data_IF_083283064975
#
_entry.id   IF_083283064975
#
_cell.length_a   1.000
_cell.length_b   1.000
_cell.length_c   1.000
_cell.angle_alpha   90.00
_cell.angle_beta   90.00
_cell.angle_gamma   90.00
#
_symmetry.space_group_name_H-M   'P 1'
#
loop_
_entity.id
_entity.type
_entity.pdbx_description
1 polymer ?
#
# COMPACT_ATOMS: atom_id res chain seq x y z
N UNK A 1 11.82 5.31 20.16
CA UNK A 1 12.19 5.39 21.85
C UNK A 1 13.17 6.84 21.56
N UNK A 2 13.04 8.08 22.24
CA UNK A 2 14.11 9.41 21.75
C UNK A 2 14.69 8.64 23.02
N UNK A 3 16.29 9.20 22.47
CA UNK A 3 17.62 8.40 22.88
C UNK A 3 17.55 9.02 24.22
N UNK A 4 18.09 8.07 25.70
CA UNK A 4 18.41 8.41 26.84
C UNK A 4 19.04 10.05 27.20
N UNK A 5 20.15 10.36 25.98
CA UNK A 5 20.97 11.08 26.26
C UNK A 5 20.54 12.55 25.90
N UNK A 6 19.20 12.64 25.14
CA UNK A 6 18.64 13.86 24.90
C UNK A 6 17.87 13.98 26.11
N UNK A 7 17.13 13.15 26.70
CA UNK A 7 16.08 13.25 27.99
C UNK A 7 17.62 13.77 28.95
N UNK A 8 18.75 13.47 28.72
CA UNK A 8 19.66 13.87 30.28
C UNK A 8 19.84 15.07 29.96
N UNK A 9 20.50 15.55 28.66
CA UNK A 9 20.94 16.82 28.14
C UNK A 9 19.71 18.09 28.11
N UNK A 10 17.89 17.77 28.30
CA UNK A 10 17.37 18.78 28.36
C UNK A 10 16.95 18.67 30.34
N UNK A 11 17.39 17.53 30.68
CA UNK A 11 17.51 17.63 31.84
C UNK A 11 18.37 18.42 33.04
N UNK A 12 19.53 18.61 31.98
CA UNK A 12 20.92 19.72 32.68
C UNK A 12 20.32 20.45 32.33
N UNK A 13 19.96 21.32 31.65
CA UNK A 13 19.58 22.57 30.81
C UNK A 13 18.55 23.03 31.45
N UNK A 14 17.64 22.40 32.20
CA UNK A 14 16.51 22.94 32.87
C UNK A 14 17.31 23.44 34.27
N UNK A 15 17.85 22.24 34.38
CA UNK A 15 18.87 22.36 36.46
C UNK A 15 19.49 23.74 36.05
N UNK A 16 20.19 23.60 35.15
CA UNK A 16 21.34 24.94 35.13
C UNK A 16 20.36 26.33 34.53
N UNK A 17 19.40 26.35 34.17
CA UNK A 17 18.56 27.73 34.31
C UNK A 17 18.14 27.59 35.65
N UNK A 18 17.44 26.90 36.20
CA UNK A 18 16.75 26.87 37.91
C UNK A 18 18.41 27.55 38.80
N UNK A 19 19.30 26.86 38.18
CA UNK A 19 20.52 27.47 39.48
C UNK A 19 21.26 28.73 38.97
N UNK A 20 21.42 29.20 37.76
CA UNK A 20 21.66 30.81 36.92
C UNK A 20 20.25 31.74 37.08
N UNK A 21 19.03 31.02 37.65
CA UNK A 21 18.21 31.70 38.11
C UNK A 21 18.33 32.12 39.28
N UNK A 22 18.52 31.11 40.61
CA UNK A 22 18.63 31.06 42.12
C UNK A 22 20.08 31.79 42.40
N UNK A 23 21.14 31.99 41.56
CA UNK A 23 22.03 32.85 41.65
C UNK A 23 21.65 34.67 41.35
N UNK A 24 20.85 34.59 40.44
CA UNK A 24 20.06 35.75 40.38
C UNK A 24 18.85 36.58 41.17
N UNK A 25 18.28 35.48 41.73
CA UNK A 25 17.73 36.36 42.92
C UNK A 25 18.27 36.35 44.40
N UNK A 26 19.16 35.74 44.45
CA UNK A 26 19.63 35.78 45.89
C UNK A 26 20.92 37.30 46.09
N UNK A 27 20.31 38.30 45.24
CA UNK A 27 20.97 39.10 45.16
C UNK A 27 19.59 40.16 45.45
N UNK A 28 19.87 40.59 47.16
CA UNK A 28 18.89 41.36 48.25
C UNK A 28 17.91 42.48 47.02
N UNK A 29 17.72 42.74 45.75
CA UNK A 29 16.80 43.79 45.24
C UNK A 29 15.95 43.60 44.29
N UNK A 30 15.29 42.52 44.60
CA UNK A 30 14.25 41.89 43.16
C UNK A 30 12.77 42.67 43.85
N UNK A 31 12.81 43.48 42.88
CA UNK A 31 11.24 43.75 42.74
C UNK A 31 9.97 42.81 42.56
N UNK A 32 8.76 43.07 42.58
CA UNK A 32 7.57 42.35 42.53
C UNK A 32 7.86 41.86 40.89
N UNK A 33 7.64 42.62 40.28
CA UNK A 33 8.30 42.25 38.99
C UNK A 33 9.10 41.37 38.29
N UNK A 34 10.49 40.81 39.14
CA UNK A 34 11.20 39.71 39.25
C UNK A 34 10.74 38.69 39.55
N UNK A 35 9.60 38.83 40.24
CA UNK A 35 9.05 37.64 40.43
C UNK A 35 7.89 37.01 39.35
N UNK A 36 7.61 37.65 38.35
CA UNK A 36 6.70 37.45 37.94
C UNK A 36 7.78 37.37 36.51
N UNK A 37 8.40 37.83 35.73
CA UNK A 37 9.04 37.18 35.03
C UNK A 37 9.76 35.96 34.93
N UNK A 38 10.05 35.66 36.24
CA UNK A 38 10.52 34.36 37.22
C UNK A 38 9.52 32.97 36.89
N UNK A 39 8.49 33.14 36.86
CA UNK A 39 7.34 31.97 36.48
C UNK A 39 7.40 31.80 35.41
N UNK A 40 7.45 32.95 34.44
CA UNK A 40 6.97 32.45 32.96
C UNK A 40 8.60 32.07 32.03
N UNK A 41 10.02 32.46 33.08
CA UNK A 41 10.71 31.61 32.08
C UNK A 41 11.11 30.24 32.51
N UNK A 42 10.21 30.16 33.66
CA UNK A 42 10.28 28.34 34.50
C UNK A 42 9.38 27.86 33.47
N UNK A 43 7.97 28.55 32.93
CA UNK A 43 6.97 28.02 32.37
C UNK A 43 7.46 27.66 31.37
N UNK A 44 8.54 28.41 30.18
CA UNK A 44 8.76 28.47 28.87
C UNK A 44 9.88 26.89 28.77
N UNK A 45 11.07 26.91 29.67
CA UNK A 45 11.82 26.25 29.70
C UNK A 45 11.06 24.87 29.89
N UNK A 46 10.07 24.66 30.82
CA UNK A 46 8.89 23.47 30.69
C UNK A 46 8.40 22.84 29.23
N UNK A 47 7.99 24.07 28.61
CA UNK A 47 7.13 24.05 27.83
C UNK A 47 8.30 23.36 26.76
N UNK A 48 9.46 23.85 26.18
CA UNK A 48 10.38 23.80 25.45
C UNK A 48 10.95 22.44 25.84
N UNK A 49 11.07 21.77 27.27
CA UNK A 49 11.52 20.33 27.41
C UNK A 49 9.96 19.68 27.20
N UNK A 50 8.98 19.63 27.13
CA UNK A 50 7.83 18.86 26.73
C UNK A 50 7.68 18.99 25.17
N UNK A 51 7.44 19.80 24.55
CA UNK A 51 8.10 19.93 23.11
C UNK A 51 9.11 19.30 22.26
N UNK A 52 10.22 18.97 23.26
CA UNK A 52 11.32 18.68 22.94
C UNK A 52 11.31 16.90 23.02
N UNK A 53 10.36 16.46 24.41
CA UNK A 53 9.75 14.81 24.78
C UNK A 53 8.96 14.36 23.63
N UNK A 54 8.04 15.61 23.26
CA UNK A 54 7.33 15.14 22.39
C UNK A 54 6.22 14.48 22.51
N UNK A 55 5.13 14.91 23.64
CA UNK A 55 4.36 13.63 24.20
C UNK A 55 3.43 12.89 22.58
N UNK A 56 3.42 11.72 22.89
CA UNK A 56 3.12 11.37 20.95
C UNK A 56 1.56 10.74 21.81
N UNK A 57 0.69 11.63 21.57
CA UNK A 57 -0.86 10.61 22.18
C UNK A 57 -1.27 10.03 21.36
N UNK A 58 -1.51 8.67 21.69
CA UNK A 58 -1.68 7.45 20.68
C UNK A 58 -3.35 8.10 19.75
N UNK A 59 -3.18 8.52 18.75
CA UNK A 59 -4.15 8.75 18.00
C UNK A 59 -5.01 7.58 17.16
N UNK A 60 -6.02 7.29 17.71
CA UNK A 60 -6.57 6.42 17.12
C UNK A 60 -7.51 7.28 16.04
N UNK A 61 -6.59 7.87 14.98
CA UNK A 61 -7.95 7.90 13.57
C UNK A 61 -7.94 6.56 12.79
N UNK A 62 -9.29 6.55 12.41
CA UNK A 62 -9.42 5.75 11.26
C UNK A 62 -8.71 6.13 10.23
N UNK A 63 -8.58 5.16 9.49
CA UNK A 63 -7.69 4.95 8.49
C UNK A 63 -8.63 5.39 7.40
N UNK A 64 -8.15 7.10 6.99
CA UNK A 64 -8.17 7.53 5.86
C UNK A 64 -8.25 6.39 4.94
N UNK A 65 -9.71 6.11 3.52
CA UNK A 65 -9.33 5.37 2.79
C UNK A 65 -8.56 5.67 1.89
N UNK A 66 -7.89 6.40 1.98
CA UNK A 66 -6.61 7.05 1.13
C UNK A 66 -5.52 6.45 0.80
N UNK A 67 -5.20 5.17 2.25
CA UNK A 67 -4.49 4.75 2.39
C UNK A 67 -4.20 2.87 1.86
N UNK A 68 -5.33 3.27 0.94
CA UNK A 68 -5.73 1.63 0.71
C UNK A 68 -4.45 0.93 -1.03
N UNK A 69 -3.63 -0.21 -1.07
CA UNK A 69 -2.73 0.03 -1.78
C UNK A 69 -3.41 -1.58 -2.50
N UNK A 70 -4.27 -1.29 -3.39
CA UNK A 70 -4.51 -2.84 -4.43
C UNK A 70 -3.02 -3.30 -5.36
N UNK A 71 -2.96 -4.68 -5.41
CA UNK A 71 -2.19 -5.03 -6.08
C UNK A 71 -2.46 -6.26 -7.09
N UNK A 72 -2.57 -6.22 -8.65
CA UNK A 72 -3.49 -6.86 -9.22
C UNK A 72 -2.05 -7.94 -9.95
N UNK A 73 -2.14 -9.41 -9.33
CA UNK A 73 -1.04 -10.23 -9.86
C UNK A 73 -2.42 -11.02 -11.22
N UNK A 74 -2.03 -10.33 -12.50
CA UNK A 74 -3.14 -11.31 -13.33
C UNK A 74 -2.10 -12.31 -14.72
N UNK A 75 -2.48 -13.30 -14.12
CA UNK A 75 -2.24 -14.44 -14.98
C UNK A 75 -2.85 -13.68 -16.47
N UNK A 76 -1.72 -13.67 -17.95
CA UNK A 76 -2.19 -13.66 -19.09
C UNK A 76 -1.60 -14.14 -20.23
N UNK A 77 -1.16 -15.53 -19.72
CA UNK A 77 -0.72 -17.00 -20.47
C UNK A 77 -1.71 -17.26 -21.26
N UNK A 78 -1.10 -18.05 -21.88
CA UNK A 78 -2.07 -18.59 -23.24
C UNK A 78 -3.27 -19.30 -22.78
N UNK A 79 -3.39 -19.85 -21.94
CA UNK A 79 -4.24 -20.82 -21.18
C UNK A 79 -5.10 -19.68 -20.79
N UNK A 80 -5.12 -18.76 -20.42
CA UNK A 80 -5.81 -17.26 -19.88
C UNK A 80 -7.20 -17.22 -21.42
N UNK A 81 -6.64 -17.65 -22.57
CA UNK A 81 -7.82 -17.57 -23.54
C UNK A 81 -8.56 -18.46 -23.42
N UNK A 82 -8.34 -19.53 -22.88
CA UNK A 82 -9.35 -20.55 -22.79
C UNK A 82 -10.83 -20.14 -23.27
N UNK A 83 -11.80 -20.83 -24.16
CA UNK A 83 -13.04 -20.51 -24.48
C UNK A 83 -13.88 -21.26 -23.68
N UNK A 84 -13.55 -20.80 -22.29
CA UNK A 84 -14.63 -21.90 -20.86
C UNK A 84 -15.32 -21.11 -20.29
N UNK A 85 -15.43 -20.03 -20.25
CA UNK A 85 -15.96 -18.77 -19.65
C UNK A 85 -17.53 -18.71 -19.87
N UNK A 86 -18.36 -19.19 -19.17
CA UNK A 86 -19.99 -18.68 -19.56
C UNK A 86 -20.35 -17.58 -19.47
N UNK A 87 -19.96 -16.63 -19.21
CA UNK A 87 -19.93 -15.09 -19.25
C UNK A 87 -20.20 -14.45 -20.91
N UNK A 88 -20.59 -13.37 -20.77
CA UNK A 88 -20.93 -12.70 -21.76
C UNK A 88 -19.54 -12.32 -22.72
N UNK A 89 -19.51 -13.14 -24.01
CA UNK A 89 -18.33 -12.52 -24.89
C UNK A 89 -18.43 -11.06 -25.11
N UNK A 90 -17.44 -10.44 -25.86
CA UNK A 90 -17.87 -8.69 -26.26
C UNK A 90 -18.42 -8.66 -27.34
N UNK A 91 -19.58 -7.53 -27.65
CA UNK A 91 -20.14 -7.05 -28.78
C UNK A 91 -19.00 -6.98 -29.93
N UNK A 92 -19.37 -7.10 -31.15
CA UNK A 92 -18.75 -7.06 -31.96
C UNK A 92 -17.42 -7.75 -32.79
N UNK A 93 -17.16 -9.16 -32.29
CA UNK A 93 -16.11 -9.45 -32.41
C UNK A 93 -16.38 -10.52 -33.43
N UNK A 94 -15.20 -11.45 -33.58
CA UNK A 94 -15.40 -12.03 -35.16
C UNK A 94 -16.05 -13.76 -34.23
N UNK A 95 -15.16 -14.08 -33.46
CA UNK A 95 -15.94 -15.12 -32.49
C UNK A 95 -16.62 -15.22 -31.53
N UNK A 96 -17.69 -15.24 -30.96
CA UNK A 96 -18.43 -14.70 -29.97
C UNK A 96 -18.40 -16.01 -28.79
N UNK A 97 -17.13 -16.52 -28.81
CA UNK A 97 -17.15 -17.44 -27.22
C UNK A 97 -16.00 -16.43 -26.75
N UNK A 98 -16.59 -16.75 -25.20
CA UNK A 98 -15.87 -15.80 -24.36
C UNK A 98 -15.28 -16.57 -23.56
N UNK A 99 -13.89 -15.67 -23.16
CA UNK A 99 -12.71 -16.45 -22.63
C UNK A 99 -12.59 -16.12 -21.14
N UNK A 100 -11.43 -16.39 -20.60
CA UNK A 100 -11.32 -16.62 -18.75
C UNK A 100 -10.69 -15.21 -18.51
N UNK A 101 -9.63 -14.46 -19.99
CA UNK A 101 -9.62 -13.46 -19.91
C UNK A 101 -10.99 -12.16 -19.45
N UNK A 102 -11.84 -12.56 -20.49
CA UNK A 102 -13.40 -11.73 -20.57
C UNK A 102 -13.62 -11.82 -19.10
N UNK A 103 -13.43 -12.72 -18.52
CA UNK A 103 -13.73 -12.75 -16.99
C UNK A 103 -13.07 -11.76 -15.93
N UNK A 104 -11.48 -12.11 -16.16
CA UNK A 104 -10.79 -11.63 -15.42
C UNK A 104 -10.70 -9.74 -15.46
N UNK A 105 -11.47 -9.20 -17.27
CA UNK A 105 -11.54 -7.97 -17.39
C UNK A 105 -12.70 -7.49 -16.49
N UNK A 106 -13.78 -8.11 -16.31
CA UNK A 106 -14.88 -7.84 -15.60
C UNK A 106 -14.59 -7.61 -14.12
N UNK A 107 -14.11 -8.38 -13.99
CA UNK A 107 -13.64 -8.92 -12.41
C UNK A 107 -12.88 -7.53 -11.58
N UNK A 108 -11.65 -7.42 -12.67
CA UNK A 108 -10.41 -6.21 -12.35
C UNK A 108 -11.56 -5.00 -12.55
N UNK A 109 -12.30 -4.52 -13.68
CA UNK A 109 -13.35 -3.28 -13.59
C UNK A 109 -14.24 -3.46 -12.34
N UNK A 110 -14.62 -4.41 -11.67
CA UNK A 110 -15.41 -4.27 -10.27
C UNK A 110 -14.63 -4.40 -8.88
N UNK A 111 -13.37 -4.73 -9.14
CA UNK A 111 -12.08 -4.49 -8.18
C UNK A 111 -11.85 -2.72 -7.63
N UNK A 112 -11.55 -2.55 -9.15
CA UNK A 112 -11.47 -0.85 -9.52
C UNK A 112 -12.33 -0.06 -9.25
N UNK A 113 -13.75 -0.55 -9.53
CA UNK A 113 -14.90 0.11 -9.14
C UNK A 113 -15.42 0.25 -7.79
N UNK A 114 -15.08 -0.86 -6.95
CA UNK A 114 -15.33 -1.00 -5.38
C UNK A 114 -14.38 0.16 -4.86
N UNK A 115 -12.72 0.16 -5.02
CA UNK A 115 -12.04 1.19 -4.07
C UNK A 115 -11.27 2.20 -5.32
N UNK A 116 -12.50 3.09 -5.71
CA UNK A 116 -12.36 4.60 -6.44
C UNK A 116 -11.09 5.41 -6.21
N UNK A 117 -10.67 5.03 -4.82
CA UNK A 117 -9.41 6.19 -4.08
C UNK A 117 -8.21 5.29 -3.73
N UNK A 118 -8.09 3.78 -4.34
CA UNK A 118 -6.86 3.33 -3.93
C UNK A 118 -5.87 3.31 -4.88
N UNK A 119 -4.70 2.96 -4.55
CA UNK A 119 -3.43 3.22 -5.19
C UNK A 119 -3.11 1.54 -6.20
N UNK A 120 -3.27 1.83 -7.34
CA UNK A 120 -3.21 -0.13 -7.86
C UNK A 120 -1.96 0.02 -8.53
N UNK A 121 -1.31 -1.45 -8.76
CA UNK A 121 -0.04 -1.59 -9.25
C UNK A 121 -0.83 -2.87 -10.09
N UNK A 122 0.10 -3.21 -11.17
CA UNK A 122 -0.53 -4.20 -11.95
C UNK A 122 1.07 -4.73 -11.93
N UNK A 123 0.59 -6.54 -12.43
CA UNK A 123 2.27 -7.43 -12.40
C UNK A 123 1.18 -8.24 -13.33
N UNK A 124 1.64 -8.46 -14.28
CA UNK A 124 1.12 -9.53 -15.55
C UNK A 124 2.45 -10.38 -15.57
N UNK A 125 1.44 -11.50 -15.47
CA UNK A 125 2.60 -13.30 -16.18
C UNK A 125 2.10 -13.63 -17.12
N UNK A 126 3.80 -13.80 -17.61
CA UNK A 126 3.48 -14.66 -19.38
C UNK A 126 4.67 -15.77 -18.80
N UNK A 127 5.09 -16.00 -20.30
CA UNK A 127 6.20 -16.66 -20.02
C UNK A 127 7.81 -15.84 -18.59
N UNK A 128 7.45 -14.53 -18.18
CA UNK A 128 7.69 -13.40 -17.00
C UNK A 128 7.03 -13.09 -16.50
N UNK A 129 7.17 -12.78 -14.88
CA UNK A 129 6.55 -11.56 -14.40
C UNK A 129 7.19 -9.79 -15.11
N UNK A 130 6.16 -9.29 -14.92
CA UNK A 130 6.40 -7.92 -14.88
C UNK A 130 5.40 -6.82 -14.42
N UNK A 131 6.18 -5.76 -14.13
CA UNK A 131 5.19 -4.44 -13.31
C UNK A 131 4.76 -3.84 -14.71
N UNK A 132 3.83 -4.06 -15.19
CA UNK A 132 3.04 -3.47 -16.36
C UNK A 132 2.26 -1.99 -15.95
N UNK A 133 1.95 -1.87 -14.59
CA UNK A 133 1.81 -0.42 -13.49
C UNK A 133 2.01 -0.45 -12.12
N UNK A 134 3.21 0.53 -12.00
CA UNK A 134 3.66 1.20 -11.31
C UNK A 134 2.79 1.56 -10.19
N UNK A 135 2.75 1.36 -9.05
CA UNK A 135 1.82 1.93 -7.77
C UNK A 135 0.97 3.44 -8.20
N UNK A 136 0.35 3.62 -8.16
CA UNK A 136 -0.50 4.85 -8.92
C UNK A 136 -1.77 5.03 -8.31
N UNK A 137 -2.31 6.23 -8.20
CA UNK A 137 -3.64 6.43 -8.23
C UNK A 137 -4.36 7.13 -9.15
N UNK A 138 -3.71 6.79 -10.17
CA UNK A 138 -4.01 7.15 -12.11
C UNK A 138 -5.40 5.97 -12.36
N UNK A 139 -6.49 5.97 -12.17
CA UNK A 139 -7.47 5.23 -12.32
C UNK A 139 -8.02 5.12 -13.14
N UNK A 140 -7.37 5.85 -14.60
CA UNK A 140 -7.80 6.10 -15.98
C UNK A 140 -6.52 5.24 -16.76
N UNK A 141 -5.17 4.74 -16.22
CA UNK A 141 -4.29 4.20 -16.32
C UNK A 141 -4.65 3.01 -16.11
N UNK A 142 -5.43 2.32 -15.02
CA UNK A 142 -5.74 1.07 -14.95
C UNK A 142 -7.05 0.77 -15.79
N UNK A 143 -7.83 1.03 -15.96
CA UNK A 143 -9.30 1.34 -16.93
C UNK A 143 -8.32 1.01 -18.20
N UNK A 144 -7.33 1.62 -19.03
CA UNK A 144 -7.03 1.72 -20.05
C UNK A 144 -5.83 0.13 -20.07
N UNK A 145 -5.39 -0.44 -19.13
CA UNK A 145 -4.56 -1.55 -19.13
C UNK A 145 -5.34 -2.23 -19.16
N UNK A 146 -5.96 -2.53 -18.25
CA UNK A 146 -7.83 -3.76 -18.60
C UNK A 146 -8.43 -3.84 -19.65
N UNK A 147 -8.57 -2.46 -20.44
CA UNK A 147 -9.22 -2.28 -22.02
C UNK A 147 -8.47 -3.01 -23.29
N UNK A 148 -6.94 -2.95 -22.45
CA UNK A 148 -5.84 -3.48 -23.16
C UNK A 148 -5.03 -5.04 -23.60
N UNK A 149 -5.75 -5.59 -22.29
CA UNK A 149 -5.14 -6.84 -21.49
C UNK A 149 -5.48 -7.47 -22.86
N UNK A 150 -4.52 -8.44 -23.13
CA UNK A 150 -4.51 -9.71 -24.31
C UNK A 150 -3.73 -10.62 -23.60
N UNK A 151 -3.79 -11.96 -24.43
CA UNK A 151 -2.95 -13.31 -24.19
C UNK A 151 -1.43 -12.88 -24.26
N UNK A 152 -0.73 -14.10 -23.81
CA UNK A 152 0.03 -14.09 -24.46
C UNK A 152 0.79 -14.52 -25.99
N UNK A 153 2.06 -13.82 -25.94
CA UNK A 153 2.17 -14.28 -27.61
C UNK A 153 2.51 -15.47 -27.88
N UNK A 154 1.86 -16.77 -28.97
CA UNK A 154 1.49 -18.10 -28.40
C UNK A 154 3.20 -18.70 -28.98
N UNK A 155 4.01 -18.38 -29.69
CA UNK A 155 5.30 -18.51 -30.26
C UNK A 155 6.32 -18.34 -29.18
N UNK A 156 6.25 -17.26 -27.84
CA UNK A 156 7.28 -17.03 -27.34
C UNK A 156 6.78 -17.75 -26.72
N UNK A 157 5.72 -18.44 -25.84
CA UNK A 157 5.59 -19.55 -24.66
C UNK A 157 6.49 -20.30 -24.49
N UNK A 158 6.99 -20.20 -23.14
CA UNK A 158 8.21 -21.59 -22.77
C UNK A 158 7.44 -21.72 -21.27
N UNK A 159 6.37 -22.38 -21.19
CA UNK A 159 5.93 -22.78 -20.40
C UNK A 159 5.39 -21.98 -18.98
N UNK A 160 4.89 -22.25 -18.10
CA UNK A 160 4.17 -21.17 -17.23
C UNK A 160 4.40 -21.85 -15.85
N UNK A 161 4.41 -20.30 -14.92
CA UNK A 161 3.79 -21.26 -13.51
C UNK A 161 3.41 -19.46 -12.58
N UNK A 162 2.37 -19.47 -12.14
CA UNK A 162 2.44 -18.80 -10.75
C UNK A 162 3.81 -18.45 -10.10
N UNK A 163 4.27 -19.28 -9.37
CA UNK A 163 5.78 -19.13 -8.57
C UNK A 163 6.78 -18.13 -9.22
N UNK A 164 6.44 -17.72 -10.62
CA UNK A 164 7.36 -17.40 -11.34
C UNK A 164 7.42 -15.76 -11.49
N UNK A 165 5.75 -15.30 -11.12
CA UNK A 165 5.65 -13.83 -10.40
C UNK A 165 5.79 -13.57 -8.62
N UNK A 166 6.08 -14.84 -8.33
CA UNK A 166 6.61 -14.19 -6.88
C UNK A 166 7.34 -13.66 -6.47
N UNK A 167 8.51 -13.89 -7.63
CA UNK A 167 9.81 -13.04 -6.63
C UNK A 167 9.29 -11.89 -6.87
N UNK A 168 9.20 -11.13 -7.57
CA UNK A 168 8.05 -9.88 -8.21
C UNK A 168 7.52 -9.08 -7.16
N UNK A 169 6.23 -9.90 -6.94
CA UNK A 169 5.71 -9.59 -5.70
C UNK A 169 6.20 -9.43 -4.92
N UNK A 170 6.44 -10.02 -4.17
CA UNK A 170 7.02 -10.10 -2.79
C UNK A 170 8.24 -9.07 -2.68
N UNK A 171 8.87 -9.08 -3.66
CA UNK A 171 9.85 -7.60 -3.67
C UNK A 171 9.04 -6.34 -3.74
N UNK A 172 7.66 -6.01 -4.44
CA UNK A 172 7.03 -5.18 -4.35
C UNK A 172 6.41 -5.10 -3.46
N UNK A 173 5.72 -5.56 -2.79
CA UNK A 173 4.98 -5.73 -1.34
C UNK A 173 5.99 -5.61 -0.70
N UNK A 174 6.96 -6.13 -0.38
CA UNK A 174 8.36 -5.92 0.61
C UNK A 174 8.39 -4.75 0.37
N UNK A 175 8.78 -3.78 -0.37
CA UNK A 175 9.24 -2.36 -0.54
C UNK A 175 8.41 -1.94 -0.11
N UNK A 176 6.91 -1.63 -0.77
CA UNK A 176 5.91 -0.79 -0.37
C UNK A 176 5.50 -0.62 1.16
N UNK A 177 5.43 -2.34 1.90
CA UNK A 177 6.14 -2.39 3.22
C UNK A 177 6.83 -1.40 4.16
N UNK A 178 7.57 -1.62 3.79
CA UNK A 178 9.20 -0.42 4.32
C UNK A 178 8.66 0.85 3.86
N UNK A 179 8.05 1.37 3.01
CA UNK A 179 7.65 2.62 2.78
C UNK A 179 7.00 2.90 3.54
N UNK A 180 5.75 2.21 3.36
CA UNK A 180 4.61 2.81 4.64
C UNK A 180 3.54 1.51 4.83
N UNK A 181 4.07 1.41 6.31
CA UNK A 181 3.75 0.33 6.90
C UNK A 181 1.93 0.46 7.44
N UNK A 182 2.08 2.17 7.61
CA UNK A 182 0.60 1.95 7.40
C UNK A 182 -0.52 1.48 6.75
N UNK A 183 0.02 1.16 5.53
CA UNK A 183 -0.97 1.32 4.22
C UNK A 183 -1.75 -0.16 4.48
N UNK A 184 -2.72 0.13 4.04
CA UNK A 184 -3.66 -1.55 3.73
C UNK A 184 -3.34 -2.23 2.37
N UNK A 185 -2.97 -3.16 2.67
CA UNK A 185 -2.28 -4.05 0.73
C UNK A 185 -3.43 -5.39 0.93
N UNK A 186 -4.36 -4.83 -0.19
CA UNK A 186 -5.19 -5.82 -0.46
C UNK A 186 -4.53 -6.52 -2.43
N UNK A 187 -4.15 -7.89 -2.13
CA UNK A 187 -3.56 -8.72 -2.99
C UNK A 187 -4.81 -9.22 -3.98
N UNK A 188 -4.71 -9.20 -5.03
CA UNK A 188 -5.59 -9.95 -6.53
C UNK A 188 -4.71 -10.46 -7.25
N UNK A 189 -4.91 -11.81 -7.04
CA UNK A 189 -4.41 -12.94 -7.66
C UNK A 189 -5.33 -13.97 -8.93
N UNK A 190 -5.01 -13.39 -10.22
CA UNK A 190 -6.49 -13.61 -11.24
C UNK A 190 -5.31 -14.91 -12.26
N UNK A 191 -5.57 -15.97 -12.06
CA UNK A 191 -5.21 -16.87 -12.51
C UNK A 191 -5.97 -18.38 -13.15
N UNK A 192 -5.71 -19.27 -13.58
CA UNK A 192 -5.90 -20.37 -14.24
C UNK A 192 -5.14 -21.89 -12.99
N UNK A 193 -4.06 -21.30 -12.71
CA UNK A 193 -3.22 -22.07 -11.79
C UNK A 193 -2.45 -22.97 -12.57
N UNK A 194 -2.38 -23.21 -14.20
CA UNK A 194 -1.96 -24.10 -14.73
C UNK A 194 -0.42 -23.92 -14.67
N UNK A 195 0.42 -25.00 -14.18
CA UNK A 195 1.20 -25.25 -13.98
C UNK A 195 1.98 -26.12 -15.32
N UNK A 196 2.92 -25.34 -16.47
CA UNK A 196 3.41 -26.27 -17.50
C UNK A 196 4.73 -25.85 -17.69
N UNK A 197 5.89 -25.16 -16.47
CA UNK A 197 7.12 -24.76 -16.62
C UNK A 197 7.87 -26.40 -16.24
N UNK A 198 7.40 -27.51 -15.25
CA UNK A 198 7.72 -28.28 -14.76
C UNK A 198 8.72 -28.04 -13.13
N UNK A 199 8.09 -27.22 -12.88
CA UNK A 199 8.21 -26.24 -11.48
C UNK A 199 9.39 -25.71 -11.13
N UNK A 200 10.43 -24.98 -12.24
CA UNK A 200 11.45 -23.96 -12.62
C UNK A 200 10.90 -22.96 -11.79
N UNK A 201 9.87 -22.16 -12.16
CA UNK A 201 9.65 -20.83 -11.16
C UNK A 201 9.41 -21.47 -9.65
N UNK A 202 9.06 -22.36 -9.47
CA UNK A 202 8.73 -23.02 -7.77
C UNK A 202 9.95 -23.02 -7.18
N UNK A 203 10.84 -23.41 -8.29
CA UNK A 203 12.69 -23.93 -7.95
C UNK A 203 13.47 -22.40 -7.82
N UNK A 204 13.61 -21.70 -8.28
CA UNK A 204 14.00 -20.38 -8.66
C UNK A 204 13.20 -19.20 -7.61
N UNK A 205 12.04 -19.23 -7.43
CA UNK A 205 11.56 -18.62 -6.15
C UNK A 205 12.37 -18.75 -4.83
N UNK A 206 12.29 -20.07 -4.37
CA UNK A 206 12.55 -20.93 -3.59
C UNK A 206 14.50 -20.39 -3.36
N UNK A 207 15.16 -20.43 -4.51
CA UNK A 207 16.20 -20.18 -5.04
C UNK A 207 16.68 -18.95 -4.12
N UNK A 208 15.73 -18.27 -4.73
CA UNK A 208 15.38 -16.23 -4.18
C UNK A 208 14.85 -16.21 -2.61
N UNK A 209 14.47 -17.88 -1.94
CA UNK A 209 13.64 -17.03 -0.46
C UNK A 209 12.56 -16.69 -0.21
N UNK A 210 11.80 -16.67 -1.89
CA UNK A 210 10.41 -16.59 -1.60
C UNK A 210 9.36 -17.41 -1.71
N UNK A 211 8.38 -17.12 -1.15
CA UNK A 211 7.37 -18.31 -0.82
C UNK A 211 6.22 -17.79 -0.61
N UNK A 212 5.16 -18.55 -1.36
CA UNK A 212 3.74 -17.74 -1.17
C UNK A 212 3.29 -17.05 0.27
N UNK A 213 4.02 -17.74 1.15
CA UNK A 213 3.65 -18.16 2.89
C UNK A 213 4.40 -16.94 3.13
N UNK A 214 5.56 -16.68 2.92
CA UNK A 214 6.18 -15.34 3.50
C UNK A 214 5.72 -14.01 3.63
N UNK A 215 4.78 -13.93 2.27
CA UNK A 215 4.03 -12.46 1.92
C UNK A 215 2.74 -12.52 2.86
N UNK A 216 2.22 -13.37 3.35
CA UNK A 216 1.14 -13.29 4.57
C UNK A 216 1.46 -12.25 5.45
N UNK A 217 2.44 -12.20 6.18
CA UNK A 217 2.86 -10.73 6.62
C UNK A 217 2.71 -9.43 6.19
N UNK A 218 2.54 -9.45 5.20
CA UNK A 218 2.47 -8.13 4.54
C UNK A 218 1.29 -7.94 3.23
N UNK A 219 0.64 -8.84 3.38
CA UNK A 219 -0.69 -9.03 3.00
C UNK A 219 -2.18 -8.61 3.96
N UNK A 220 -3.02 -7.87 3.50
CA UNK A 220 -4.03 -7.75 4.75
C UNK A 220 -5.37 -7.51 4.18
N UNK A 221 -5.42 -8.03 3.06
CA UNK A 221 -6.37 -8.75 2.37
C UNK A 221 -6.00 -8.72 0.92
N UNK A 222 -7.91 -9.49 0.01
CA UNK A 222 -8.02 -9.63 -1.41
C UNK A 222 -7.85 -11.12 -1.52
N UNK A 223 -8.16 -11.57 -2.48
CA UNK A 223 -8.28 -13.18 -2.93
C UNK A 223 -7.82 -13.15 -4.35
N UNK A 224 -7.65 -14.80 -4.17
CA UNK A 224 -7.01 -15.62 -5.45
C UNK A 224 -8.55 -15.76 -6.17
N UNK A 225 -8.35 -15.55 -7.17
CA UNK A 225 -9.83 -16.16 -8.16
C UNK A 225 -9.31 -16.71 -8.77
N UNK A 226 -10.07 -18.17 -8.85
CA UNK A 226 -9.28 -19.15 -10.53
C UNK A 226 -9.88 -19.37 -11.41
N UNK A 227 -9.80 -18.64 -12.31
CA UNK A 227 -10.42 -18.99 -13.87
C UNK A 227 -10.42 -20.09 -14.43
N UNK A 228 -11.54 -20.78 -15.18
CA UNK A 228 -11.76 -22.10 -16.41
C UNK A 228 -12.31 -23.12 -15.51
N UNK A 229 -12.56 -24.19 -16.20
CA UNK A 229 -13.76 -25.14 -15.61
C UNK A 229 -12.40 -26.51 -15.63
N UNK A 230 -13.06 -27.67 -15.03
CA UNK A 230 -12.70 -29.00 -14.72
C UNK A 230 -12.13 -29.71 -16.58
N UNK A 231 -13.39 -29.60 -17.25
CA UNK A 231 -13.65 -29.54 -18.89
C UNK A 231 -12.68 -29.30 -19.10
N UNK A 232 -12.10 -27.78 -19.14
CA UNK A 232 -11.40 -27.21 -20.00
C UNK A 232 -11.98 -26.46 -21.01
N UNK A 233 -11.09 -25.45 -21.79
CA UNK A 233 -11.40 -24.54 -23.05
C UNK A 233 -10.09 -24.93 -23.98
N UNK A 234 -10.50 -25.11 -25.36
CA UNK A 234 -9.81 -24.39 -26.31
C UNK A 234 -9.27 -22.78 -26.58
N UNK A 235 -7.78 -22.71 -26.79
CA UNK A 235 -7.16 -21.86 -26.88
C UNK A 235 -6.84 -21.52 -28.56
N UNK A 236 -7.20 -20.04 -28.77
CA UNK A 236 -6.73 -19.55 -30.04
C UNK A 236 -5.53 -18.98 -29.74
N UNK A 237 -4.75 -19.60 -31.42
CA UNK A 237 -3.02 -19.16 -31.03
C UNK A 237 -3.35 -17.35 -31.52
N UNK A 238 -2.27 -16.90 -31.00
CA UNK A 238 -2.04 -15.34 -30.74
C UNK A 238 -0.44 -15.41 -30.94
N UNK A 239 -0.33 -14.25 -32.32
CA UNK A 239 1.20 -13.80 -33.08
C UNK A 239 1.29 -12.62 -33.04
N UNK A 240 0.85 -11.46 -31.73
CA UNK A 240 0.96 -10.64 -31.43
C UNK A 240 0.32 -9.32 -32.01
N UNK A 241 -0.71 -9.67 -33.27
CA UNK A 241 -1.63 -8.81 -34.13
C UNK A 241 -3.38 -8.65 -33.62
N UNK A 242 -3.38 -7.58 -33.89
CA UNK A 242 -5.59 -7.70 -33.67
C UNK A 242 -6.06 -8.36 -34.50
N UNK A 243 -5.33 -9.54 -35.59
CA UNK A 243 -5.91 -10.42 -36.77
C UNK A 243 -5.98 -11.62 -36.07
N UNK A 244 -5.18 -11.93 -34.59
CA UNK A 244 -4.94 -13.40 -34.40
C UNK A 244 -5.50 -13.21 -32.63
N UNK A 245 -5.91 -14.78 -32.15
CA UNK A 245 -5.95 -14.22 -30.69
C UNK A 245 -7.41 -14.66 -30.17
N UNK A 246 -7.66 -14.29 -28.89
CA UNK A 246 -9.58 -14.44 -28.20
C UNK A 246 -10.33 -13.37 -29.46
N UNK A 247 -11.07 -13.91 -29.01
CA UNK A 247 -12.36 -13.03 -30.10
C UNK A 247 -12.19 -13.21 -31.74
N UNK A 248 -10.92 -13.78 -32.56
CA UNK A 248 -10.66 -13.81 -33.64
C UNK A 248 -10.97 -15.17 -34.07
N UNK A 249 -10.82 -15.46 -35.34
CA UNK A 249 -11.53 -16.49 -36.20
C UNK A 249 -9.95 -17.03 -36.30
N UNK A 250 -8.88 -17.21 -35.75
CA UNK A 250 -7.93 -17.32 -35.83
C UNK A 250 -7.64 -19.44 -35.56
N UNK A 251 -6.72 -20.12 -36.03
CA UNK A 251 -6.35 -21.52 -35.59
C UNK A 251 -6.39 -21.89 -34.16
N UNK A 252 -6.71 -22.44 -33.70
CA UNK A 252 -6.53 -22.70 -32.14
C UNK A 252 -4.98 -23.86 -32.07
N UNK A 253 -4.87 -23.54 -30.92
CA UNK A 253 -3.12 -24.17 -30.33
C UNK A 253 -3.24 -25.42 -30.49
N UNK A 254 -2.26 -26.03 -30.79
CA UNK A 254 -2.85 -27.62 -31.51
C UNK A 254 -1.85 -28.34 -30.37
N UNK A 255 -1.92 -29.95 -29.97
CA UNK A 255 -1.51 -30.80 -29.60
C UNK A 255 -0.29 -30.82 -30.21
N UNK A 256 0.51 -31.21 -29.51
CA UNK A 256 2.11 -31.78 -29.90
C UNK A 256 2.06 -32.78 -31.07
N UNK A 257 1.05 -34.04 -30.61
CA UNK A 257 1.06 -35.67 -30.72
C UNK A 257 0.05 -35.86 -32.23
N UNK A 258 -0.75 -34.93 -32.62
CA UNK A 258 -1.74 -34.89 -33.56
C UNK A 258 -3.25 -34.39 -33.67
N UNK A 259 -3.36 -33.20 -33.89
CA UNK A 259 -3.99 -32.88 -34.96
C UNK A 259 -5.49 -32.28 -33.88
N UNK A 260 -5.78 -32.26 -32.76
CA UNK A 260 -6.68 -32.13 -32.04
C UNK A 260 -6.47 -30.16 -31.13
N UNK A 261 -7.19 -29.67 -31.01
CA UNK A 261 -7.04 -28.07 -30.58
C UNK A 261 -6.60 -28.85 -29.03
N UNK A 262 -5.36 -27.69 -28.29
CA UNK A 262 -4.51 -28.15 -26.61
C UNK A 262 -5.83 -27.22 -26.12
N UNK A 263 -6.03 -28.57 -24.85
CA UNK A 263 -7.04 -27.54 -23.74
C UNK A 263 -6.30 -27.62 -22.65
N UNK A 264 -6.71 -26.14 -21.76
CA UNK A 264 -6.34 -26.02 -20.72
C UNK A 264 -7.53 -26.21 -19.77
N UNK A 265 -6.83 -26.43 -18.21
CA UNK A 265 -7.64 -26.66 -17.95
C UNK A 265 -6.87 -26.27 -16.12
N UNK A 266 -8.31 -25.72 -15.52
CA UNK A 266 -7.79 -24.63 -14.32
C UNK A 266 -7.06 -25.94 -13.01
N UNK A 267 -6.14 -25.72 -12.20
CA UNK A 267 -5.59 -25.98 -10.87
C UNK A 267 -6.09 -25.58 -10.24
N UNK A 268 -7.35 -26.16 -9.26
CA UNK A 268 -8.01 -25.59 -8.57
C UNK A 268 -7.36 -25.93 -6.92
N UNK A 269 -6.55 -26.93 -6.74
CA UNK A 269 -5.85 -27.52 -5.66
C UNK A 269 -4.60 -26.49 -5.52
N UNK A 270 -3.91 -26.04 -6.57
CA UNK A 270 -2.68 -25.34 -6.65
C UNK A 270 -3.30 -23.77 -6.01
N UNK A 271 -4.61 -23.35 -6.48
CA UNK A 271 -4.94 -21.89 -6.48
C UNK A 271 -5.20 -21.88 -4.86
N UNK A 272 -6.14 -22.74 -4.54
CA UNK A 272 -6.46 -23.11 -3.03
C UNK A 272 -5.18 -23.34 -2.31
N UNK A 273 -3.94 -23.45 -2.95
CA UNK A 273 -3.46 -23.64 -1.83
C UNK A 273 -2.39 -22.65 -1.63
N UNK A 274 -1.96 -21.76 -2.74
CA UNK A 274 -1.77 -20.22 -2.92
C UNK A 274 -2.21 -19.53 -1.69
N UNK A 275 -3.86 -19.63 -1.96
CA UNK A 275 -4.47 -18.21 -1.08
C UNK A 275 -4.65 -19.09 0.06
N UNK A 276 -4.37 -20.12 0.48
CA UNK A 276 -4.22 -20.41 2.25
C UNK A 276 -2.79 -19.84 2.43
N UNK A 277 -1.66 -20.32 1.55
CA UNK A 277 -0.64 -19.47 2.26
C UNK A 277 -0.08 -17.91 2.40
N UNK A 278 -1.32 -17.06 1.48
CA UNK A 278 -1.35 -16.03 1.55
C UNK A 278 -2.65 -15.52 2.60
N UNK A 279 -3.14 -16.40 3.28
CA UNK A 279 -4.12 -16.00 4.15
C UNK A 279 -5.65 -15.37 3.63
N UNK A 280 -5.71 -15.75 2.25
CA UNK A 280 -6.89 -15.33 1.64
C UNK A 280 -7.85 -15.79 1.20
N UNK A 281 -9.38 -15.57 0.65
CA UNK A 281 -9.89 -16.58 0.21
C UNK A 281 -10.21 -16.93 -1.40
N UNK A 282 -10.34 -18.03 -1.54
CA UNK A 282 -10.15 -19.04 -2.74
C UNK A 282 -11.80 -18.17 -3.69
N UNK A 283 -11.78 -17.86 -4.74
CA UNK A 283 -12.84 -18.10 -5.55
C UNK A 283 -12.75 -18.84 -6.69
N UNK A 284 -13.80 -19.78 -7.23
CA UNK A 284 -13.44 -20.33 -8.73
C UNK A 284 -14.65 -19.08 -9.21
N UNK A 285 -13.94 -18.98 -10.57
CA UNK A 285 -14.21 -17.71 -11.63
C UNK A 285 -14.83 -18.83 -12.87
N UNK A 286 -16.10 -19.02 -13.26
CA UNK A 286 -17.10 -19.48 -14.59
C UNK A 286 -17.83 -19.08 -15.66
N UNK A 287 -17.65 -17.87 -14.63
CA UNK A 287 -19.20 -16.59 -15.66
C UNK A 287 -19.79 -16.74 -15.31
N UNK A 288 -20.53 -18.18 -14.57
CA UNK A 288 -22.08 -19.00 -14.72
C UNK A 288 -22.79 -17.80 -13.46
N UNK A 289 -23.79 -18.54 -13.56
CA UNK A 289 -24.68 -18.03 -12.46
C UNK A 289 -24.61 -18.66 -10.87
N UNK A 290 -23.42 -19.46 -10.82
CA UNK A 290 -23.14 -20.53 -9.65
C UNK A 290 -21.87 -19.63 -8.93
N UNK A 291 -21.33 -18.58 -10.07
CA UNK A 291 -19.97 -17.86 -9.38
C UNK A 291 -20.82 -17.16 -8.06
N UNK A 292 -20.00 -16.60 -7.33
CA UNK A 292 -20.09 -16.05 -5.80
C UNK A 292 -19.68 -14.38 -6.59
N UNK A 293 -20.61 -13.69 -6.27
CA UNK A 293 -20.92 -12.40 -6.44
C UNK A 293 -19.74 -11.62 -6.14
N UNK A 294 -19.20 -10.77 -7.02
CA UNK A 294 -18.25 -9.50 -6.92
C UNK A 294 -17.86 -9.20 -5.39
N UNK A 295 -19.30 -8.53 -4.97
CA UNK A 295 -19.07 -7.92 -3.29
C UNK A 295 -18.12 -8.83 -2.31
N UNK A 296 -18.44 -10.53 -2.89
CA UNK A 296 -17.49 -11.21 -1.80
C UNK A 296 -15.97 -10.77 -1.76
N UNK A 297 -15.47 -10.50 -2.52
CA UNK A 297 -14.20 -10.10 -2.84
C UNK A 297 -13.70 -8.98 -2.98
N UNK A 298 -14.70 -7.88 -2.90
CA UNK A 298 -14.83 -6.58 -3.24
C UNK A 298 -14.83 -5.23 -1.88
N UNK A 299 -16.19 -6.12 -1.70
CA UNK A 299 -16.83 -5.57 0.11
C UNK A 299 -15.93 -6.13 1.37
N UNK A 300 -14.36 -5.41 1.37
CA UNK A 300 -13.57 -5.89 2.75
C UNK A 300 -13.77 -4.76 3.73
N UNK A 301 -13.91 -5.55 4.82
CA UNK A 301 -14.19 -4.45 5.95
C UNK A 301 -13.04 -3.88 6.03
N UNK A 302 -12.13 -3.02 5.85
CA UNK A 302 -11.01 -2.12 5.89
C UNK A 302 -11.34 -1.40 7.02
N UNK A 303 -12.49 -1.58 7.91
CA UNK A 303 -12.00 -1.31 9.24
C UNK A 303 -11.96 -2.75 10.47
N UNK A 304 -12.32 -3.32 9.94
CA UNK A 304 -11.62 -4.86 10.28
C UNK A 304 -10.39 -5.04 10.26
N UNK A 305 -9.98 -5.47 8.95
CA UNK A 305 -8.87 -5.16 8.77
C UNK A 305 -7.05 -4.24 9.49
N UNK A 306 -7.91 -3.38 10.15
CA UNK A 306 -6.92 -2.24 10.65
C UNK A 306 -7.23 -2.77 11.93
N UNK A 307 -8.56 -3.37 12.77
CA UNK A 307 -8.81 -3.73 14.31
C UNK A 307 -7.78 -4.91 14.49
N UNK A 308 -7.84 -5.71 13.48
CA UNK A 308 -7.60 -7.51 13.87
C UNK A 308 -5.87 -7.45 13.97
N UNK A 309 -4.90 -6.11 13.53
CA UNK A 309 -3.76 -5.97 14.04
C UNK A 309 -2.85 -6.43 12.97
N UNK A 310 -3.64 -6.80 11.88
CA UNK A 310 -2.47 -6.82 10.86
C UNK A 310 -1.37 -5.90 10.65
N UNK A 311 -2.91 -4.14 10.29
CA UNK A 311 -2.16 -3.62 9.96
C UNK A 311 -1.94 -3.00 11.41
N UNK A 312 -0.74 -3.49 11.98
CA UNK A 312 0.07 -2.78 12.95
C UNK A 312 0.65 -1.43 12.82
N UNK A 313 -0.51 -0.65 13.19
CA UNK A 313 0.08 1.27 12.92
C UNK A 313 0.25 1.37 13.96
N UNK A 314 1.56 1.32 14.30
CA UNK A 314 1.92 1.80 16.00
C UNK A 314 1.90 4.04 15.33
N UNK A 315 0.63 4.33 14.83
CA UNK A 315 0.86 5.44 14.26
C UNK A 315 0.75 6.68 15.61
N UNK A 316 2.49 7.50 15.40
CA UNK A 316 2.61 8.29 16.29
C UNK A 316 2.66 9.52 15.62
N UNK A 317 1.53 10.38 15.79
CA UNK A 317 1.38 11.67 15.64
C UNK A 317 2.13 12.32 16.71
N UNK A 318 3.60 13.52 16.31
CA UNK A 318 3.90 14.24 17.42
C UNK A 318 2.81 15.64 17.14
N UNK A 319 1.99 15.60 18.16
CA UNK A 319 1.12 16.93 18.53
C UNK A 319 1.95 18.48 19.41
N UNK A 320 2.93 18.68 18.75
CA UNK A 320 4.16 19.87 19.30
C UNK A 320 3.14 20.98 18.82
N UNK A 321 2.05 21.49 18.20
CA UNK A 321 1.33 23.00 17.78
C UNK A 321 1.10 23.65 18.97
N UNK A 322 0.34 22.97 20.05
CA UNK A 322 -0.93 23.47 20.95
C UNK A 322 0.66 23.87 21.83
N UNK A 323 1.63 23.09 22.20
CA UNK A 323 2.68 23.61 23.07
C UNK A 323 3.42 24.66 22.23
N UNK A 324 3.84 24.66 20.94
CA UNK A 324 4.64 25.76 20.37
C UNK A 324 3.72 27.17 20.17
N UNK A 325 2.54 27.40 19.98
CA UNK A 325 1.49 28.17 20.30
C UNK A 325 1.53 28.99 21.46
N UNK A 326 1.91 28.11 22.44
CA UNK A 326 1.56 28.34 23.89
C UNK A 326 3.07 29.12 24.57
N UNK A 327 4.05 28.38 23.46
CA UNK A 327 5.50 29.07 23.81
C UNK A 327 5.71 30.26 22.97
N UNK A 328 5.31 30.20 21.55
CA UNK A 328 5.36 31.59 21.28
C UNK A 328 4.58 32.84 21.56
N UNK A 329 3.44 32.57 22.50
CA UNK A 329 2.76 33.54 22.77
C UNK A 329 3.17 34.34 24.36
N UNK A 330 4.36 32.87 25.14
CA UNK A 330 5.38 33.67 25.96
C UNK A 330 6.66 34.28 25.78
N UNK A 331 6.97 34.34 24.76
CA UNK A 331 8.24 34.62 24.27
C UNK A 331 7.49 35.98 23.56
N UNK A 332 6.40 35.92 22.56
CA UNK A 332 6.03 37.63 22.68
C UNK A 332 5.70 38.38 23.79
N UNK A 333 5.13 37.83 24.78
CA UNK A 333 5.26 38.69 25.96
C UNK A 333 6.18 38.89 27.20
N UNK A 334 7.48 38.36 26.76
CA UNK A 334 8.98 38.67 27.27
C UNK A 334 9.51 39.66 26.54
N UNK A 335 9.44 39.55 25.39
CA UNK A 335 9.48 40.92 24.37
C UNK A 335 9.46 42.07 24.72
N UNK A 336 7.63 42.36 24.23
CA UNK A 336 7.07 43.08 24.94
C UNK A 336 7.25 43.81 26.37
N UNK A 337 7.82 43.13 27.19
CA UNK A 337 8.35 43.55 28.14
C UNK A 337 9.64 43.84 28.73
N UNK A 338 10.51 43.38 28.13
CA UNK A 338 12.03 43.67 27.50
C UNK A 338 12.41 44.85 26.88
N UNK A 339 10.99 45.02 25.64
CA UNK A 339 11.18 46.12 25.05
C UNK A 339 10.98 47.60 25.88
N UNK A 340 9.66 47.40 26.77
CA UNK A 340 9.29 48.36 28.16
C UNK A 340 10.16 49.01 29.09
N UNK A 341 11.23 47.61 29.61
CA UNK A 341 12.07 47.95 30.33
C UNK A 341 13.13 48.93 30.11
N UNK A 342 13.55 48.42 28.42
CA UNK A 342 14.45 49.02 27.87
C UNK A 342 13.79 50.49 27.40
N UNK A 343 13.20 51.22 26.82
CA UNK A 343 12.14 52.14 27.04
C UNK A 343 12.35 53.02 28.34
N UNK A 344 12.14 52.25 29.45
CA UNK A 344 12.22 53.25 30.88
C UNK A 344 13.44 53.49 31.07
N UNK A 345 14.59 52.40 30.51
CA UNK A 345 15.74 52.61 31.03
C UNK A 345 16.24 53.96 30.11
N UNK A 346 16.02 53.84 29.03
CA UNK A 346 16.36 55.10 28.07
C UNK A 346 15.23 56.32 28.54
N UNK A 347 14.41 56.36 29.15
CA UNK A 347 13.86 57.84 29.92
C UNK A 347 14.68 57.71 30.76
N UNK A 348 15.33 57.25 32.07
CA UNK A 348 15.56 57.77 32.41
C UNK A 348 17.26 58.30 32.51
N UNK A 349 18.29 57.99 31.49
CA UNK A 349 19.40 58.33 30.99
C UNK A 349 19.08 59.64 30.35
N UNK A 350 18.30 59.74 29.42
CA UNK A 350 17.87 61.04 28.84
C UNK A 350 17.35 62.31 29.97
N UNK A 351 17.14 61.99 30.57
CA UNK A 351 16.64 62.91 31.87
C UNK A 351 17.80 63.25 32.59
N UNK A 352 18.99 62.53 32.35
CA UNK A 352 20.22 62.97 33.29
C UNK A 352 21.00 63.37 32.33
N UNK A 353 21.38 63.73 31.14
CA UNK A 353 21.95 64.81 30.19
C UNK A 353 21.64 65.72 30.32
N UNK A 354 20.68 66.73 30.64
CA UNK A 354 19.64 67.63 30.11
C UNK A 354 19.53 68.53 32.01
N UNK A 355 20.73 68.96 32.10
CA UNK A 355 21.07 70.22 32.84
C UNK A 355 22.85 71.05 33.26
#
# INVERSE_FOLDING_TARGET
>A
MLPWPVLALAAVLVVLLLWLARARLDGARAEPAAYRSWWRRVALACLVVLILVGPALRSTESVSVSNVEVYLLVDRTGSMAAEDWAGPAPDGVASPAATRLDGVRADLAAVREAHPSARYSILALDSAAAVELPLSNDVDAVDAWVGSLTQEVTDRSTGSSLDTALPLLGQTLSRSYEEDPDAIRLVYVLSDGEDTDGGKGAQEAAEGGWTWQSLAGVVDGGAVLGYGTAEGGPMRSYDGTAATGEHTDADYIMEDDGGQPAVSVIDEERLGSVATSLGLDYLHRTGGSQDDPTQVFTDIDLEAVVSDGQASGRARRYVVWPLALAASLLLVWEAGDLVRADRRLRALTAGRTGT
#
